data_IF_901868503423
#
_entry.id   IF_901868503423
#
_cell.length_a   1.000
_cell.length_b   1.000
_cell.length_c   1.000
_cell.angle_alpha   90.00
_cell.angle_beta   90.00
_cell.angle_gamma   90.00
#
_symmetry.space_group_name_H-M   'P 1'
#
loop_
_entity.id
_entity.type
_entity.pdbx_description
1 polymer ?
#
# COMPACT_ATOMS: atom_id res chain seq x y z
N UNK A 1 12.07 -6.85 13.15
CA UNK A 1 11.66 -5.28 12.47
C UNK A 1 12.52 -4.58 12.84
N UNK A 2 12.41 -4.05 13.86
CA UNK A 2 13.21 -2.52 14.17
C UNK A 2 14.31 -2.84 13.48
N UNK A 3 15.52 -4.12 13.79
CA UNK A 3 16.46 -4.38 13.60
C UNK A 3 17.05 -4.67 12.40
N UNK A 4 16.37 -5.35 11.19
CA UNK A 4 16.08 -5.54 10.20
C UNK A 4 16.65 -4.12 9.21
N UNK A 5 16.71 -4.53 7.72
CA UNK A 5 17.24 -3.54 6.84
C UNK A 5 15.73 -3.20 5.93
N UNK A 6 15.26 -2.38 5.82
CA UNK A 6 14.36 -2.06 5.43
C UNK A 6 14.82 -1.01 4.22
N UNK A 7 13.83 -1.41 2.82
CA UNK A 7 13.56 -0.90 1.40
C UNK A 7 12.67 -0.10 1.81
N UNK A 8 12.66 1.32 1.69
CA UNK A 8 11.41 2.56 1.50
C UNK A 8 10.94 2.70 0.20
N UNK A 9 9.55 2.54 0.27
CA UNK A 9 9.08 3.35 -1.07
C UNK A 9 8.84 3.87 -1.09
N UNK A 10 8.63 5.40 -1.83
CA UNK A 10 8.03 6.52 -2.03
C UNK A 10 6.41 6.21 -2.61
N UNK A 11 5.41 6.99 -2.71
CA UNK A 11 4.26 6.70 -2.84
C UNK A 11 3.61 7.88 -4.09
N UNK A 12 4.64 8.54 -4.48
CA UNK A 12 4.42 9.76 -5.65
C UNK A 12 6.49 10.27 -6.49
N UNK A 13 5.27 10.33 -7.50
CA UNK A 13 6.90 10.78 -8.74
C UNK A 13 7.34 11.81 -8.12
N UNK A 14 6.41 12.66 -7.00
CA UNK A 14 6.73 14.20 -6.25
C UNK A 14 7.52 12.83 -4.92
N UNK A 15 8.83 13.25 -5.56
CA UNK A 15 9.82 12.53 -4.09
C UNK A 15 9.47 13.83 -3.08
N UNK A 16 9.65 13.39 -1.90
CA UNK A 16 9.64 14.76 -0.79
C UNK A 16 9.39 15.94 -1.12
N UNK A 17 7.73 15.63 -1.23
CA UNK A 17 7.01 16.86 -1.81
C UNK A 17 6.70 17.97 -0.85
N UNK A 18 7.23 18.64 -0.27
CA UNK A 18 7.31 20.15 -0.07
C UNK A 18 5.81 20.72 -0.30
N UNK A 19 4.74 20.10 0.42
CA UNK A 19 3.77 21.01 -0.02
C UNK A 19 4.04 22.60 0.59
N UNK A 20 3.39 23.70 0.23
CA UNK A 20 3.03 25.36 0.76
C UNK A 20 4.01 25.44 2.23
N UNK A 21 4.34 24.50 2.67
CA UNK A 21 5.11 25.20 4.08
C UNK A 21 6.37 23.96 4.44
N UNK A 22 7.66 24.79 3.94
CA UNK A 22 8.91 25.01 3.80
C UNK A 22 9.35 24.41 5.43
N UNK A 23 8.20 24.07 6.75
CA UNK A 23 8.64 23.10 8.02
C UNK A 23 8.21 21.87 7.67
N UNK A 24 7.62 21.09 6.85
CA UNK A 24 6.95 20.02 6.20
C UNK A 24 8.11 19.25 6.02
N UNK A 25 9.67 19.35 6.62
CA UNK A 25 10.51 17.94 6.55
C UNK A 25 9.97 16.92 6.98
N UNK A 26 10.69 16.21 5.82
CA UNK A 26 9.99 14.76 6.17
C UNK A 26 8.42 14.18 6.59
N UNK A 27 7.34 13.91 6.38
CA UNK A 27 6.43 12.99 6.28
C UNK A 27 7.02 11.75 6.07
N UNK A 28 7.68 10.88 6.43
CA UNK A 28 7.53 9.37 6.48
C UNK A 28 6.32 8.46 6.24
N UNK A 29 6.13 7.65 5.42
CA UNK A 29 5.03 7.28 5.00
C UNK A 29 3.96 6.50 5.88
N UNK A 30 2.80 5.56 5.97
CA UNK A 30 2.34 5.62 6.77
C UNK A 30 2.84 4.29 7.96
N UNK A 31 3.91 3.74 7.19
CA UNK A 31 4.51 2.59 7.93
C UNK A 31 4.97 3.35 8.88
N UNK A 32 5.52 4.51 8.60
CA UNK A 32 7.09 5.50 9.67
C UNK A 32 5.63 6.03 10.58
N UNK A 33 4.91 6.54 10.30
CA UNK A 33 4.07 7.40 10.89
C UNK A 33 3.47 6.53 12.60
N UNK A 34 2.94 5.23 11.70
CA UNK A 34 2.49 3.66 12.46
C UNK A 34 4.07 3.62 13.88
N UNK A 35 4.73 3.37 13.36
CA UNK A 35 5.93 3.65 13.89
C UNK A 35 6.41 4.51 14.75
N UNK A 36 6.16 5.85 14.46
CA UNK A 36 6.15 7.50 15.13
C UNK A 36 5.49 7.23 16.22
N UNK A 37 4.24 6.48 16.29
CA UNK A 37 3.47 6.77 17.45
C UNK A 37 3.24 5.79 18.22
N UNK A 38 4.29 4.95 18.02
CA UNK A 38 4.94 3.91 19.35
C UNK A 38 6.42 4.22 19.60
N UNK A 39 6.80 5.85 19.08
CA UNK A 39 8.32 6.09 19.89
C UNK A 39 9.25 5.23 19.31
N UNK A 40 9.18 4.73 18.09
CA UNK A 40 10.28 3.60 17.13
C UNK A 40 10.19 4.18 15.77
N UNK A 41 11.45 4.05 15.44
CA UNK A 41 11.94 4.03 14.35
C UNK A 41 12.90 2.89 13.39
N UNK A 42 12.35 2.38 11.85
CA UNK A 42 13.12 1.21 12.02
C UNK A 42 14.08 1.90 11.00
N UNK A 43 15.32 0.94 10.30
CA UNK A 43 16.33 1.04 9.85
C UNK A 43 16.28 1.21 7.95
N UNK A 44 16.25 2.27 7.42
CA UNK A 44 16.09 2.31 5.99
C UNK A 44 17.38 2.41 5.15
N UNK A 45 17.93 1.38 4.48
CA UNK A 45 18.96 1.20 4.27
C UNK A 45 18.75 1.21 2.41
N UNK A 46 17.27 1.64 1.56
CA UNK A 46 17.24 1.57 0.35
C UNK A 46 16.20 1.99 0.25
N UNK A 47 16.13 2.99 -1.07
CA UNK A 47 14.77 4.06 -1.00
C UNK A 47 14.55 3.68 -2.46
N UNK A 48 13.12 3.48 -2.49
CA UNK A 48 13.07 3.57 -4.32
C UNK A 48 11.35 3.99 -4.66
N UNK A 49 11.05 4.06 -5.41
CA UNK A 49 10.05 4.80 -6.05
C UNK A 49 9.09 3.51 -6.91
N UNK A 50 9.14 2.75 -6.73
CA UNK A 50 8.35 1.53 -7.20
C UNK A 50 8.43 0.03 -6.41
N UNK A 51 7.15 0.02 -6.36
CA UNK A 51 6.78 -1.86 -5.67
C UNK A 51 7.61 -2.95 -6.20
N UNK A 52 7.23 -2.98 -7.54
CA UNK A 52 8.17 -3.83 -8.37
C UNK A 52 9.38 -4.04 -7.96
N UNK A 53 10.47 -2.87 -7.77
CA UNK A 53 11.88 -2.60 -7.75
C UNK A 53 12.10 -3.08 -6.05
N UNK A 54 10.67 -2.48 -5.03
CA UNK A 54 11.30 -2.80 -3.58
C UNK A 54 11.13 -4.65 -3.49
N UNK A 55 10.15 -5.43 -4.49
CA UNK A 55 9.61 -6.79 -3.99
C UNK A 55 11.10 -7.82 -4.66
N UNK A 56 11.78 -7.10 -5.78
CA UNK A 56 12.67 -7.67 -6.08
C UNK A 56 14.08 -7.54 -5.38
N UNK A 57 14.30 -6.60 -4.45
CA UNK A 57 15.02 -6.31 -3.74
C UNK A 57 15.20 -7.10 -2.33
N UNK A 58 13.81 -6.80 -2.29
CA UNK A 58 13.26 -7.80 -0.85
C UNK A 58 13.46 -9.65 -1.17
N UNK A 59 14.17 -9.89 -2.08
CA UNK A 59 14.77 -11.61 -2.17
C UNK A 59 16.35 -11.52 -1.83
N UNK A 60 16.74 -10.14 -1.88
CA UNK A 60 18.06 -10.46 -1.03
C UNK A 60 18.37 -10.33 0.17
N UNK A 61 19.62 -10.91 0.76
CA UNK A 61 19.40 -11.37 2.30
C UNK A 61 19.27 -10.13 2.92
N UNK A 62 19.24 -10.29 4.30
CA UNK A 62 18.64 -9.16 5.14
C UNK A 62 18.22 -8.13 4.95
N UNK A 63 17.19 -7.68 3.74
CA UNK A 63 16.15 -6.77 3.50
C UNK A 63 14.89 -7.37 3.36
N UNK A 64 13.51 -6.56 3.88
CA UNK A 64 12.26 -6.18 4.44
C UNK A 64 11.37 -4.87 3.82
N UNK A 65 11.03 -5.53 2.93
CA UNK A 65 9.70 -4.70 2.57
C UNK A 65 8.52 -4.63 3.21
N UNK A 66 8.11 -3.73 3.77
CA UNK A 66 6.54 -3.49 3.89
C UNK A 66 5.40 -2.42 3.28
N UNK A 67 4.70 -3.54 2.02
CA UNK A 67 3.77 -2.99 1.35
C UNK A 67 2.26 -3.11 1.27
N UNK A 68 1.73 -2.67 0.32
CA UNK A 68 -0.03 -3.08 0.57
C UNK A 68 0.17 -4.25 0.23
N UNK A 69 -0.80 -5.23 1.11
CA UNK A 69 -0.99 -6.51 0.84
C UNK A 69 -1.39 -6.91 -0.73
N UNK A 70 -2.17 -6.43 -0.99
CA UNK A 70 -2.10 -6.86 -2.46
C UNK A 70 -0.91 -6.79 -3.55
N UNK A 71 0.15 -6.30 -3.44
CA UNK A 71 1.39 -6.43 -3.92
C UNK A 71 2.12 -7.32 -3.19
N UNK A 72 2.26 -7.88 -1.97
CA UNK A 72 2.60 -8.99 -1.46
C UNK A 72 2.27 -10.30 -1.79
N UNK A 73 0.73 -9.84 -2.11
CA UNK A 73 0.06 -11.30 -2.56
C UNK A 73 0.58 -11.60 -4.16
N UNK A 74 1.06 -10.92 -4.97
CA UNK A 74 1.65 -10.96 -6.46
C UNK A 74 3.13 -12.07 -5.79
N UNK A 75 3.51 -12.11 -5.19
CA UNK A 75 4.93 -12.61 -4.17
C UNK A 75 4.60 -14.19 -3.58
N UNK A 76 3.01 -14.14 -3.12
CA UNK A 76 2.63 -15.73 -2.60
C UNK A 76 3.51 -16.71 -2.67
N UNK A 77 3.16 -17.27 -3.50
CA UNK A 77 4.31 -18.51 -4.40
C UNK A 77 5.92 -17.99 -4.60
N UNK A 78 6.63 -17.12 -4.14
CA UNK A 78 7.81 -17.32 -4.51
C UNK A 78 8.99 -17.41 -3.39
N UNK A 79 9.39 -18.84 -3.80
CA UNK A 79 10.05 -19.47 -3.03
C UNK A 79 11.36 -18.39 -2.63
N UNK A 80 11.96 -17.68 -3.00
CA UNK A 80 12.52 -16.68 -1.88
C UNK A 80 12.03 -15.85 -0.78
N UNK A 81 10.72 -15.27 -0.67
CA UNK A 81 9.99 -14.27 -0.43
C UNK A 81 9.31 -15.10 0.88
N UNK A 82 9.12 -14.37 2.40
CA UNK A 82 8.15 -15.09 3.26
C UNK A 82 7.21 -13.79 3.50
N UNK A 83 6.11 -14.16 3.49
CA UNK A 83 5.19 -12.69 3.62
C UNK A 83 4.83 -12.73 5.07
N UNK A 84 4.72 -12.16 5.68
CA UNK A 84 4.47 -12.05 7.26
C UNK A 84 3.61 -10.61 7.55
N UNK A 85 2.79 -10.76 8.29
CA UNK A 85 1.66 -9.50 9.46
C UNK A 85 2.89 -8.76 10.07
N UNK A 86 3.03 -7.64 9.48
CA UNK A 86 3.32 -6.70 10.47
C UNK A 86 3.61 -6.98 12.00
N UNK A 87 4.60 -6.59 12.51
CA UNK A 87 4.31 -6.70 14.34
C UNK A 87 3.81 -5.61 15.05
N UNK A 88 2.93 -4.88 13.97
CA UNK A 88 2.33 -3.67 14.59
C UNK A 88 0.99 -3.01 14.08
N UNK A 89 -0.01 -2.84 14.60
CA UNK A 89 -0.93 -1.95 13.56
C UNK A 89 -0.53 -0.66 13.05
N UNK A 90 -0.96 -1.13 11.74
CA UNK A 90 -1.07 0.17 10.50
C UNK A 90 -2.34 0.07 10.15
N UNK A 91 -2.75 1.54 10.09
CA UNK A 91 -4.24 1.66 9.78
C UNK A 91 -4.32 1.71 8.31
N UNK A 92 -5.91 0.64 7.81
CA UNK A 92 -5.54 0.83 6.65
C UNK A 92 -5.64 2.05 5.84
N UNK A 93 -5.73 1.80 4.49
CA UNK A 93 -6.18 2.95 3.79
C UNK A 93 -6.97 2.72 2.14
N UNK A 94 -8.05 3.61 1.62
CA UNK A 94 -8.80 3.10 0.96
C UNK A 94 -7.94 3.37 -0.64
N UNK A 95 -8.04 2.63 -1.38
CA UNK A 95 -8.16 2.92 -3.11
C UNK A 95 -9.43 3.20 -3.67
N UNK A 96 -9.38 4.78 -4.09
CA UNK A 96 -10.65 5.04 -4.84
C UNK A 96 -10.62 5.39 -6.03
N UNK A 97 -11.38 5.17 -7.01
CA UNK A 97 -11.58 5.69 -8.83
C UNK A 97 -11.54 7.27 -8.30
N UNK A 98 -11.28 8.12 -9.28
CA UNK A 98 -11.86 9.50 -9.44
C UNK A 98 -11.41 10.37 -10.51
N UNK A 99 -12.49 10.93 -11.25
CA UNK A 99 -12.75 11.31 -12.44
C UNK A 99 -13.25 12.75 -12.26
N UNK A 100 -13.34 13.68 -13.50
CA UNK A 100 -13.38 14.80 -13.82
C UNK A 100 -14.95 14.88 -13.93
N UNK A 101 -15.80 15.42 -12.83
CA UNK A 101 -17.12 15.92 -13.00
C UNK A 101 -17.59 15.96 -14.52
N UNK A 102 -17.53 16.22 -14.90
CA UNK A 102 -17.76 16.98 -16.91
C UNK A 102 -17.42 15.40 -17.20
N UNK A 103 -17.38 14.44 -16.59
CA UNK A 103 -16.92 12.82 -17.37
C UNK A 103 -17.95 12.27 -16.64
N UNK A 104 -18.74 12.78 -15.37
CA UNK A 104 -19.84 11.79 -15.09
C UNK A 104 -20.94 11.24 -15.69
N UNK A 105 -21.46 12.12 -16.50
CA UNK A 105 -22.44 11.51 -17.51
C UNK A 105 -21.90 11.05 -18.99
N UNK A 106 -20.51 10.69 -18.87
CA UNK A 106 -19.86 10.50 -20.42
C UNK A 106 -20.37 8.85 -20.27
N UNK A 107 -20.98 8.16 -21.33
CA UNK A 107 -21.45 6.53 -21.61
C UNK A 107 -19.49 5.81 -21.53
N UNK A 108 -18.87 6.20 -22.51
CA UNK A 108 -17.93 5.56 -22.28
C UNK A 108 -17.12 5.56 -21.03
N UNK A 109 -17.29 6.26 -20.79
CA UNK A 109 -16.19 6.86 -18.64
C UNK A 109 -17.45 6.15 -17.87
N UNK A 110 -18.34 5.94 -17.82
CA UNK A 110 -19.34 4.92 -17.23
C UNK A 110 -18.90 3.41 -17.04
N UNK A 111 -18.89 3.37 -18.44
CA UNK A 111 -18.68 2.16 -19.10
C UNK A 111 -17.47 1.19 -18.39
N UNK A 112 -16.43 2.06 -18.76
CA UNK A 112 -15.03 1.77 -18.07
C UNK A 112 -14.95 1.99 -16.67
N UNK A 113 -15.67 2.60 -15.54
CA UNK A 113 -15.51 2.51 -14.33
C UNK A 113 -16.41 1.06 -14.14
N UNK A 114 -17.39 0.93 -14.35
CA UNK A 114 -18.62 -0.14 -14.12
C UNK A 114 -17.62 -1.57 -14.15
N UNK A 115 -16.99 -1.76 -15.41
CA UNK A 115 -15.59 -2.46 -16.09
C UNK A 115 -14.98 -2.81 -14.71
N UNK A 116 -13.92 -1.80 -14.44
CA UNK A 116 -13.00 -1.77 -13.54
C UNK A 116 -13.81 -1.92 -11.92
N UNK A 117 -14.87 -1.28 -11.95
CA UNK A 117 -15.56 -2.24 -10.05
C UNK A 117 -15.72 -3.78 -10.30
N UNK A 118 -16.35 -3.61 -11.77
CA UNK A 118 -16.19 -5.56 -11.92
C UNK A 118 -15.24 -6.05 -11.71
N UNK A 119 -14.35 -5.95 -12.34
CA UNK A 119 -13.04 -6.79 -12.43
C UNK A 119 -12.18 -6.53 -10.83
N UNK A 120 -12.75 -5.42 -9.96
CA UNK A 120 -12.44 -5.52 -8.89
C UNK A 120 -12.71 -6.57 -8.16
N UNK A 121 -13.99 -6.47 -7.86
CA UNK A 121 -14.79 -7.26 -7.12
C UNK A 121 -14.58 -8.90 -7.77
N UNK A 122 -14.12 -9.51 -8.95
CA UNK A 122 -13.85 -10.65 -9.15
C UNK A 122 -12.20 -10.99 -8.04
N UNK A 123 -11.34 -9.65 -8.37
CA UNK A 123 -9.89 -10.14 -7.59
C UNK A 123 -9.85 -9.81 -6.12
N UNK A 124 -10.96 -9.06 -5.60
CA UNK A 124 -10.79 -8.92 -3.86
C UNK A 124 -11.45 -10.63 -3.48
N UNK A 125 -12.31 -11.38 -4.52
CA UNK A 125 -12.77 -13.01 -4.00
C UNK A 125 -11.64 -13.44 -4.61
N UNK A 126 -10.79 -13.14 -5.06
CA UNK A 126 -9.31 -14.43 -5.36
C UNK A 126 -8.47 -14.00 -4.39
N UNK A 127 -8.52 -12.65 -3.61
CA UNK A 127 -7.77 -12.15 -3.18
C UNK A 127 -7.69 -12.35 -1.09
N UNK A 128 -9.78 -12.39 -1.42
CA UNK A 128 -9.72 -12.29 0.41
C UNK A 128 -8.97 -13.86 1.00
N UNK A 129 -8.79 -14.82 0.68
CA UNK A 129 -7.93 -16.01 1.69
C UNK A 129 -6.73 -15.50 1.68
N UNK A 130 -6.11 -14.70 0.89
CA UNK A 130 -4.59 -14.21 1.27
C UNK A 130 -4.67 -13.25 2.18
N UNK A 131 -5.85 -11.95 2.19
CA UNK A 131 -6.01 -10.80 2.85
C UNK A 131 -6.27 -10.58 4.15
N UNK A 132 -6.78 -11.97 4.00
CA UNK A 132 -7.66 -11.96 6.01
C UNK A 132 -6.66 -12.02 6.83
N UNK A 133 -4.87 -12.32 6.51
CA UNK A 133 -4.39 -12.36 7.57
C UNK A 133 -3.69 -11.14 7.72
N UNK A 134 -4.28 -10.39 7.05
CA UNK A 134 -3.77 -8.59 7.11
C UNK A 134 -4.88 -7.54 8.05
N UNK A 135 -6.16 -8.13 8.05
CA UNK A 135 -7.61 -7.71 8.56
C UNK A 135 -7.36 -7.10 9.74
N UNK A 136 -7.29 -5.95 10.59
CA UNK A 136 -7.52 -5.84 11.74
C UNK A 136 -8.98 -6.32 12.53
N UNK A 137 -8.66 -6.97 13.22
CA UNK A 137 -9.90 -7.54 13.68
C UNK A 137 -11.18 -6.61 14.19
N UNK A 138 -11.20 -5.40 14.35
CA UNK A 138 -12.24 -4.39 14.20
C UNK A 138 -12.29 -3.61 12.99
N UNK A 139 -12.04 -3.88 12.04
CA UNK A 139 -11.72 -3.11 10.93
C UNK A 139 -13.20 -2.53 10.15
N UNK A 140 -13.96 -1.67 10.15
CA UNK A 140 -15.43 -1.38 9.51
C UNK A 140 -15.20 -1.82 8.05
N UNK A 141 -16.12 -2.63 8.13
CA UNK A 141 -16.53 -3.37 6.67
C UNK A 141 -16.44 -1.94 5.94
N UNK A 142 -15.91 -2.16 4.29
CA UNK A 142 -15.87 -1.16 3.59
C UNK A 142 -17.18 -0.87 3.31
N UNK A 143 -18.09 0.53 3.27
CA UNK A 143 -18.79 0.72 2.77
C UNK A 143 -18.95 1.31 1.21
N UNK A 144 -19.35 0.36 0.23
CA UNK A 144 -19.13 1.05 -1.05
C UNK A 144 -19.92 2.23 -1.05
N UNK A 145 -18.58 3.35 -1.78
CA UNK A 145 -18.99 5.09 -0.88
C UNK A 145 -19.24 5.08 -2.81
N UNK A 146 -20.90 4.90 -3.14
CA UNK A 146 -21.40 5.82 -4.44
C UNK A 146 -20.88 7.20 -4.43
N UNK A 147 -20.00 7.84 -4.73
CA UNK A 147 -19.83 8.81 -4.96
C UNK A 147 -18.18 9.02 -6.12
#
# INVERSE_FOLDING_TARGET
YLDASHIWVSKTGFGVGVGVNPKDVQRLGWVDEALSRMGRKRQISVFTRHYQVAMLLAEQHDLIATLPSRAAWLQKDNPNLVVKVPPFEIPPFELKMAWSPLLQHNADHQWLRKLIAEVATEVDTEFAPFGARFEAPDAPQAHHSER
#
